data_IF_712572660405
#
_entry.id   IF_712572660405
#
_cell.length_a   1.000
_cell.length_b   1.000
_cell.length_c   1.000
_cell.angle_alpha   90.00
_cell.angle_beta   90.00
_cell.angle_gamma   90.00
#
_symmetry.space_group_name_H-M   'P 1'
#
loop_
_entity.id
_entity.type
_entity.pdbx_description
1 polymer ?
#
# COMPACT_ATOMS: atom_id res chain seq x y z
N UNK A 1 -2.79 27.15 -16.33
CA UNK A 1 -2.74 27.24 -14.60
C UNK A 1 -3.38 28.50 -14.11
N UNK A 2 -4.22 28.73 -13.14
CA UNK A 2 -5.13 29.63 -12.59
C UNK A 2 -3.85 30.65 -12.26
N UNK A 3 -4.16 31.79 -12.55
CA UNK A 3 -3.07 33.51 -11.87
C UNK A 3 -3.44 33.45 -10.21
N UNK A 4 -4.82 32.89 -10.18
CA UNK A 4 -4.68 32.65 -8.31
C UNK A 4 -3.98 31.25 -7.54
N UNK A 5 -4.17 30.67 -8.37
CA UNK A 5 -2.83 29.05 -7.74
C UNK A 5 -1.43 29.82 -7.41
N UNK A 6 -0.98 30.07 -5.99
CA UNK A 6 -0.04 30.50 -5.57
C UNK A 6 0.65 29.09 -5.07
N UNK A 7 2.12 28.47 -5.60
CA UNK A 7 2.76 27.73 -4.88
C UNK A 7 3.49 28.83 -2.99
N UNK A 8 3.38 28.11 -2.35
CA UNK A 8 4.23 28.25 -1.25
C UNK A 8 4.94 27.47 -0.67
N UNK A 9 5.98 27.34 -0.53
CA UNK A 9 6.44 25.93 -0.48
C UNK A 9 7.03 26.12 0.80
N UNK A 10 6.46 26.42 1.41
CA UNK A 10 6.43 26.46 3.39
C UNK A 10 5.27 25.55 3.98
N UNK A 11 4.51 25.80 3.02
CA UNK A 11 3.12 24.97 3.43
C UNK A 11 3.20 23.42 2.74
N UNK A 12 3.82 23.58 1.58
CA UNK A 12 4.25 22.13 0.93
C UNK A 12 4.56 21.00 1.94
N UNK A 13 6.14 22.01 2.50
CA UNK A 13 6.52 20.89 3.38
C UNK A 13 6.55 20.97 4.44
N UNK A 14 5.58 21.51 5.32
CA UNK A 14 4.62 21.27 6.68
C UNK A 14 4.18 20.03 6.32
N UNK A 15 3.18 20.27 4.92
CA UNK A 15 2.08 19.18 4.52
C UNK A 15 2.64 17.80 4.44
N UNK A 16 4.26 17.67 3.83
CA UNK A 16 5.04 17.02 2.96
C UNK A 16 5.46 15.76 4.74
N UNK A 17 6.07 16.66 6.08
CA UNK A 17 6.38 16.59 6.92
C UNK A 17 5.02 15.81 7.98
N UNK A 18 3.96 16.73 7.86
CA UNK A 18 2.22 16.21 8.36
C UNK A 18 2.25 14.68 8.16
N UNK A 19 2.05 14.56 6.38
CA UNK A 19 1.84 13.28 5.91
C UNK A 19 2.62 12.14 6.26
N UNK A 20 4.31 12.42 6.49
CA UNK A 20 5.32 11.45 6.87
C UNK A 20 4.80 11.26 8.31
N UNK A 21 4.68 11.80 9.06
CA UNK A 21 4.00 11.65 10.35
C UNK A 21 2.83 10.35 10.79
N UNK A 22 2.15 11.26 9.76
CA UNK A 22 0.93 10.45 9.95
C UNK A 22 0.52 8.60 9.02
N UNK A 23 1.54 8.84 8.26
CA UNK A 23 1.12 8.02 7.16
C UNK A 23 0.75 6.36 7.42
N UNK A 24 0.97 6.27 8.93
CA UNK A 24 1.31 4.96 9.28
C UNK A 24 -0.25 4.75 10.39
N UNK A 25 -0.24 6.15 10.83
CA UNK A 25 -1.82 6.36 11.51
C UNK A 25 -2.91 5.56 11.02
N UNK A 26 -3.16 5.14 10.01
CA UNK A 26 -4.49 5.00 9.22
C UNK A 26 -4.65 2.94 9.42
N UNK A 27 -5.56 3.15 9.87
CA UNK A 27 -5.93 1.63 9.78
C UNK A 27 -6.68 0.89 8.80
N UNK A 28 -5.59 -0.41 9.20
CA UNK A 28 -5.99 -1.28 8.23
C UNK A 28 -6.83 -1.16 7.30
N UNK A 29 -7.45 -1.14 6.11
CA UNK A 29 -7.88 -1.43 4.68
C UNK A 29 -8.11 0.09 4.64
N UNK A 30 -7.93 1.21 4.74
CA UNK A 30 -7.74 2.83 3.75
C UNK A 30 -6.60 3.06 2.58
N UNK A 31 -5.59 1.91 2.38
CA UNK A 31 -4.70 2.19 1.39
C UNK A 31 -3.67 0.60 1.73
N UNK A 32 -3.32 0.45 2.34
CA UNK A 32 -2.39 -0.91 2.90
C UNK A 32 -3.12 -2.19 2.47
N UNK A 33 -4.73 -2.30 2.12
CA UNK A 33 -5.21 -3.73 1.75
C UNK A 33 -4.80 -4.49 0.44
N UNK A 34 -3.15 -4.14 0.02
CA UNK A 34 -2.98 -5.16 -1.70
C UNK A 34 -2.92 -6.21 -1.01
N UNK A 35 -2.62 -6.68 -0.10
CA UNK A 35 -2.14 -7.82 0.64
C UNK A 35 -2.18 -9.07 -0.44
N UNK A 36 -3.57 -9.58 0.07
CA UNK A 36 -3.75 -11.10 -0.78
C UNK A 36 -4.18 -10.81 -2.19
N UNK A 37 -4.82 -9.18 -2.62
CA UNK A 37 -5.36 -8.95 -3.75
C UNK A 37 -4.23 -8.56 -4.99
N UNK A 38 -3.02 -8.59 -4.22
CA UNK A 38 -1.98 -8.11 -5.49
C UNK A 38 -1.38 -9.34 -6.09
N UNK A 39 -1.13 -10.68 -5.36
CA UNK A 39 -1.00 -11.92 -5.68
C UNK A 39 -2.24 -12.20 -6.97
N UNK A 40 -3.02 -12.10 -6.97
CA UNK A 40 -4.20 -12.19 -8.08
C UNK A 40 -3.64 -10.97 -8.91
N UNK A 41 -3.80 -9.86 -8.96
CA UNK A 41 -3.23 -9.12 -9.45
C UNK A 41 -2.33 -9.35 -10.66
N UNK A 42 -1.10 -9.31 -10.04
CA UNK A 42 0.06 -10.07 -10.41
C UNK A 42 -0.17 -10.99 -11.66
N UNK A 43 -1.22 -12.36 -11.12
CA UNK A 43 -1.41 -13.61 -12.00
C UNK A 43 -2.05 -13.35 -13.08
N UNK A 44 -2.34 -11.98 -13.11
CA UNK A 44 -3.64 -11.75 -14.45
C UNK A 44 -2.72 -10.83 -15.55
N UNK A 45 -1.63 -10.04 -14.78
CA UNK A 45 -0.89 -9.23 -15.58
C UNK A 45 0.22 -10.18 -16.63
N UNK A 46 0.36 -11.28 -15.96
CA UNK A 46 1.46 -12.13 -16.97
C UNK A 46 0.93 -13.46 -16.95
N UNK A 47 -0.40 -13.76 -18.03
CA UNK A 47 -1.02 -14.89 -17.65
C UNK A 47 0.16 -16.02 -18.89
N UNK A 48 0.21 -17.17 -17.99
CA UNK A 48 1.02 -18.53 -18.45
C UNK A 48 2.46 -18.69 -18.40
N UNK A 49 2.77 -17.78 -17.43
CA UNK A 49 4.32 -17.62 -16.92
C UNK A 49 4.31 -18.82 -15.80
N UNK A 50 3.12 -20.28 -15.71
CA UNK A 50 4.04 -21.45 -15.35
C UNK A 50 3.47 -21.47 -13.80
N UNK A 51 3.29 -20.19 -13.17
CA UNK A 51 2.63 -20.28 -11.98
C UNK A 51 1.51 -21.13 -11.78
N UNK A 52 1.00 -21.76 -11.08
CA UNK A 52 -0.11 -22.88 -10.79
C UNK A 52 -0.80 -22.34 -9.87
N UNK A 53 -2.13 -22.15 -9.87
CA UNK A 53 -3.08 -21.87 -8.29
C UNK A 53 -2.45 -22.33 -7.19
N UNK A 54 -1.57 -23.47 -6.61
CA UNK A 54 -1.25 -23.84 -5.71
C UNK A 54 0.02 -22.62 -5.13
N UNK A 55 0.67 -22.53 -6.15
CA UNK A 55 1.71 -21.37 -5.64
C UNK A 55 1.40 -20.12 -5.84
N UNK A 56 0.47 -19.74 -6.31
CA UNK A 56 -0.64 -18.27 -5.72
C UNK A 56 -1.30 -18.24 -4.35
N UNK A 57 -1.64 -19.65 -4.07
CA UNK A 57 -2.45 -20.08 -3.15
C UNK A 57 -1.55 -19.74 -1.53
N UNK A 58 0.13 -20.15 -1.78
CA UNK A 58 0.74 -20.29 -0.82
C UNK A 58 1.41 -19.02 -0.70
N UNK A 59 1.11 -17.81 -1.84
CA UNK A 59 2.02 -16.90 -1.93
C UNK A 59 0.98 -15.92 -0.81
N UNK A 60 -0.05 -16.15 -1.17
CA UNK A 60 -1.57 -15.46 -0.36
C UNK A 60 -1.78 -15.70 0.98
N UNK A 61 -1.15 -16.82 1.46
CA UNK A 61 -1.17 -17.35 2.71
C UNK A 61 -0.05 -16.49 3.67
N UNK A 62 1.32 -16.52 2.76
CA UNK A 62 2.44 -15.74 3.15
C UNK A 62 2.26 -14.32 3.36
N UNK A 63 1.00 -13.79 2.53
CA UNK A 63 0.70 -12.36 2.69
C UNK A 63 0.06 -12.14 3.44
N UNK A 64 -0.94 -12.81 3.79
CA UNK A 64 -2.28 -12.72 4.69
C UNK A 64 -1.68 -12.49 6.60
N UNK A 65 -0.16 -13.33 6.59
CA UNK A 65 0.75 -13.29 7.64
C UNK A 65 1.13 -12.52 7.98
N UNK A 66 2.01 -11.72 7.31
CA UNK A 66 2.03 -10.49 7.00
C UNK A 66 1.63 -8.77 7.44
N UNK A 67 0.16 -9.24 6.88
CA UNK A 67 -0.53 -8.42 6.79
C UNK A 67 -1.19 -7.73 8.54
N UNK A 68 -1.17 -8.96 9.11
CA UNK A 68 -1.76 -9.08 9.93
C UNK A 68 -0.81 -8.34 11.17
N UNK A 69 0.15 -8.16 11.30
CA UNK A 69 1.41 -7.69 12.43
C UNK A 69 0.58 -6.36 12.69
N UNK A 70 0.07 -6.55 13.98
CA UNK A 70 -0.54 -4.62 14.44
C UNK A 70 0.90 -4.20 14.73
N UNK A 71 1.03 -3.11 14.75
CA UNK A 71 1.82 -2.35 15.01
C UNK A 71 2.22 -2.05 16.72
N UNK A 72 3.15 -3.04 17.21
CA UNK A 72 3.47 -2.98 18.66
C UNK A 72 3.96 -1.60 18.69
N UNK A 73 2.83 -0.63 19.29
CA UNK A 73 3.62 0.80 19.79
C UNK A 73 4.19 0.58 21.23
N UNK A 74 5.80 0.51 21.66
CA UNK A 74 6.20 1.08 23.17
C UNK A 74 6.56 2.29 23.31
#
# INVERSE_FOLDING_TARGET
MSDSMRWIPGVTYMHLVADMLLSESVPAGHGHNCGDVMADAWANVLPGHGLGDAAIGRTRERIETMAHEDPVWE
#
